data_IF_111407616526
#
_entry.id   IF_111407616526
#
_cell.length_a   1.000
_cell.length_b   1.000
_cell.length_c   1.000
_cell.angle_alpha   90.00
_cell.angle_beta   90.00
_cell.angle_gamma   90.00
#
_symmetry.space_group_name_H-M   'P 1'
#
loop_
_entity.id
_entity.type
_entity.pdbx_description
1 polymer ?
#
# COMPACT_ATOMS: atom_id res chain seq x y z
N UNK A 1 -19.71 -17.68 -17.46
CA UNK A 1 -19.84 -16.16 -17.24
C UNK A 1 -18.60 -15.61 -17.01
N UNK A 2 -18.06 -14.70 -17.79
CA UNK A 2 -16.62 -14.10 -17.77
C UNK A 2 -16.88 -12.64 -16.74
N UNK A 3 -16.40 -12.69 -15.68
CA UNK A 3 -16.33 -11.60 -14.69
C UNK A 3 -15.29 -9.97 -15.45
N UNK A 4 -16.27 -8.52 -15.07
CA UNK A 4 -15.97 -7.25 -15.58
C UNK A 4 -14.46 -7.21 -15.06
N UNK A 5 -14.40 -7.35 -13.90
CA UNK A 5 -13.38 -7.12 -13.08
C UNK A 5 -12.82 -8.44 -12.02
N UNK A 6 -11.76 -8.71 -11.75
CA UNK A 6 -11.25 -9.58 -10.48
C UNK A 6 -9.97 -9.09 -10.34
N UNK A 7 -10.16 -8.53 -9.03
CA UNK A 7 -8.59 -7.74 -7.92
C UNK A 7 -7.37 -8.68 -8.59
N UNK A 8 -6.39 -8.10 -8.66
CA UNK A 8 -4.91 -8.62 -9.03
C UNK A 8 -4.81 -9.42 -7.74
N UNK A 9 -3.99 -10.77 -7.78
CA UNK A 9 -3.82 -12.10 -7.18
C UNK A 9 -1.97 -11.92 -7.94
N UNK A 10 -1.05 -11.57 -6.38
CA UNK A 10 0.37 -11.81 -6.96
C UNK A 10 0.78 -12.96 -5.61
N UNK A 11 0.31 -13.47 -4.75
CA UNK A 11 0.50 -14.49 -4.15
C UNK A 11 1.55 -14.51 -2.82
N UNK A 12 1.86 -13.19 -2.74
CA UNK A 12 2.60 -12.52 -1.42
C UNK A 12 1.99 -11.74 -0.46
N UNK A 13 0.71 -11.10 -0.84
CA UNK A 13 -0.36 -10.53 0.25
C UNK A 13 -0.05 -11.29 1.02
N UNK A 14 -0.34 -12.48 1.64
CA UNK A 14 -0.48 -12.77 3.51
C UNK A 14 0.85 -12.80 3.91
N UNK A 15 2.44 -13.18 3.01
CA UNK A 15 3.27 -12.98 3.97
C UNK A 15 3.66 -11.11 3.87
N UNK A 16 3.25 -10.36 3.68
CA UNK A 16 3.54 -9.22 3.88
C UNK A 16 2.69 -8.80 5.10
N UNK A 17 1.51 -9.34 5.11
CA UNK A 17 0.41 -9.16 6.04
C UNK A 17 1.26 -9.23 7.07
N UNK A 18 1.28 -10.89 7.40
CA UNK A 18 2.29 -11.51 8.53
C UNK A 18 3.54 -10.84 8.99
N UNK A 19 4.23 -10.12 8.00
CA UNK A 19 5.30 -9.29 8.25
C UNK A 19 4.99 -8.07 8.95
N UNK A 20 3.58 -7.20 8.31
CA UNK A 20 2.95 -5.92 8.76
C UNK A 20 2.34 -6.75 10.73
N UNK A 21 2.17 -7.68 10.60
CA UNK A 21 1.04 -8.01 12.08
C UNK A 21 2.48 -8.25 13.01
N UNK A 22 3.70 -9.30 12.72
CA UNK A 22 5.17 -9.44 13.42
C UNK A 22 5.93 -8.11 13.70
N UNK A 23 5.44 -6.81 12.94
CA UNK A 23 6.42 -5.85 13.57
C UNK A 23 5.47 -5.11 14.50
N UNK A 24 4.45 -5.68 14.74
CA UNK A 24 3.77 -4.93 15.97
C UNK A 24 2.77 -3.08 15.65
N UNK A 25 3.36 -3.08 14.96
CA UNK A 25 2.76 -1.73 14.27
C UNK A 25 1.75 -1.24 12.50
N UNK A 26 0.53 -1.61 12.96
CA UNK A 26 -0.69 -1.47 11.92
C UNK A 26 -1.03 -0.38 11.90
N UNK A 27 -0.74 0.76 12.79
CA UNK A 27 -1.14 1.91 12.18
C UNK A 27 -0.76 2.78 11.21
N UNK A 28 -1.49 3.88 10.51
CA UNK A 28 -0.64 4.50 9.36
C UNK A 28 1.05 4.99 9.89
N UNK A 29 1.53 5.30 8.67
CA UNK A 29 3.18 5.34 8.75
C UNK A 29 3.96 4.46 9.10
N UNK A 30 3.85 3.57 8.99
CA UNK A 30 4.10 2.30 9.55
C UNK A 30 5.22 2.03 8.10
N UNK A 31 6.24 0.50 8.22
CA UNK A 31 6.84 0.37 7.29
C UNK A 31 6.68 -0.03 6.50
N UNK A 32 5.55 -0.71 6.07
CA UNK A 32 5.16 -0.80 4.43
C UNK A 32 4.04 1.16 3.81
N UNK A 33 3.95 1.59 4.41
CA UNK A 33 3.34 3.15 4.25
C UNK A 33 4.39 3.43 3.57
N UNK A 34 5.37 3.47 4.68
CA UNK A 34 6.67 4.00 4.30
C UNK A 34 7.58 3.75 2.96
N UNK A 35 7.42 2.61 2.36
CA UNK A 35 7.86 1.79 1.09
C UNK A 35 7.11 1.98 0.24
N UNK A 36 6.14 1.62 0.34
CA UNK A 36 4.85 2.33 -0.91
C UNK A 36 5.29 3.74 -0.99
N UNK A 37 5.00 4.68 -0.46
CA UNK A 37 5.60 6.05 -0.34
C UNK A 37 7.10 6.21 -1.20
N UNK A 38 7.84 6.08 -0.60
CA UNK A 38 9.11 5.82 -1.35
C UNK A 38 9.44 5.23 -3.06
N UNK A 39 8.76 3.90 -3.05
CA UNK A 39 8.92 3.52 -4.09
C UNK A 39 7.91 4.20 -5.21
N UNK A 40 6.94 5.06 -4.58
CA UNK A 40 6.10 5.89 -5.65
C UNK A 40 6.81 7.23 -5.70
N UNK A 41 7.56 7.86 -4.89
CA UNK A 41 8.24 8.66 -4.86
C UNK A 41 9.53 8.51 -6.51
N UNK A 42 10.23 7.43 -5.90
CA UNK A 42 10.93 7.32 -6.89
C UNK A 42 10.72 6.68 -8.10
N UNK A 43 9.87 6.16 -7.99
CA UNK A 43 9.14 5.82 -9.55
C UNK A 43 7.87 6.95 -10.55
N UNK A 44 8.03 8.27 -9.65
CA UNK A 44 7.50 9.21 -10.38
C UNK A 44 7.75 10.25 -10.38
N UNK A 45 9.10 10.12 -9.73
CA UNK A 45 9.61 11.99 -9.46
C UNK A 45 9.03 12.76 -8.15
N UNK A 46 8.39 12.36 -7.79
CA UNK A 46 7.12 13.10 -6.95
C UNK A 46 8.41 13.69 -5.43
N UNK A 47 7.83 14.99 -5.27
CA UNK A 47 8.07 15.29 -3.83
C UNK A 47 7.99 14.70 -2.49
N UNK A 48 6.94 14.22 -2.56
CA UNK A 48 6.00 13.55 -1.65
C UNK A 48 5.24 12.81 -2.19
N UNK A 49 4.78 11.46 -1.33
CA UNK A 49 3.69 10.58 -1.26
C UNK A 49 3.27 10.49 0.09
N UNK A 50 1.97 10.35 0.25
CA UNK A 50 1.12 10.12 1.49
C UNK A 50 -0.46 9.53 0.79
N UNK A 51 0.07 7.72 1.45
CA UNK A 51 -0.95 7.15 1.53
C UNK A 51 -2.19 7.37 2.55
N UNK A 52 -3.76 7.79 2.27
CA UNK A 52 -4.65 7.88 2.61
C UNK A 52 -5.54 6.88 2.34
N UNK A 53 -6.94 6.28 3.12
CA UNK A 53 -7.78 5.46 3.39
C UNK A 53 -8.23 5.32 1.81
N UNK A 54 -8.71 6.49 1.22
CA UNK A 54 -9.49 7.42 -0.14
C UNK A 54 -9.09 7.89 -0.67
N UNK A 55 -9.92 8.18 -1.57
CA UNK A 55 -9.25 9.49 -2.66
C UNK A 55 -10.17 10.25 -2.64
N UNK A 56 -11.05 10.39 -2.26
CA UNK A 56 -11.88 11.52 -1.48
C UNK A 56 -11.41 12.23 -0.17
N UNK A 57 -10.27 12.09 0.42
CA UNK A 57 -9.63 12.08 1.85
C UNK A 57 -8.87 13.11 1.83
N UNK A 58 -8.82 14.31 0.64
CA UNK A 58 -7.62 14.83 0.55
C UNK A 58 -8.02 16.72 0.49
N UNK A 59 -9.87 16.89 0.97
CA UNK A 59 -9.86 18.26 1.06
C UNK A 59 -9.31 18.74 2.02
#
# INVERSE_FOLDING_TARGET
>A
MIPFNAPPVVGTELDYMQSALGSGKLCGDGGFTRRCQQWLEQRFGSAKVLLTPILYGVT
#
